data_IF_585790147594
#
_entry.id   IF_585790147594
#
_cell.length_a   1.000
_cell.length_b   1.000
_cell.length_c   1.000
_cell.angle_alpha   90.00
_cell.angle_beta   90.00
_cell.angle_gamma   90.00
#
_symmetry.space_group_name_H-M   'P 1'
#
loop_
_entity.id
_entity.type
_entity.pdbx_description
1 polymer ?
#
# COMPACT_ATOMS: atom_id res chain seq x y z
N UNK A 1 9.56 -6.20 -3.03
CA UNK A 1 8.97 -4.54 -2.60
C UNK A 1 7.34 -4.43 -2.45
N UNK A 2 7.01 -3.79 -1.57
CA UNK A 2 5.78 -3.17 -1.32
C UNK A 2 5.43 -1.41 -1.21
N UNK A 3 4.32 -0.64 -1.39
CA UNK A 3 3.97 -0.01 -0.94
C UNK A 3 2.96 0.51 0.22
N UNK A 4 3.44 1.13 0.99
CA UNK A 4 2.83 1.39 2.19
C UNK A 4 2.48 3.17 2.04
N UNK A 5 0.98 3.07 2.71
CA UNK A 5 0.28 4.69 1.96
C UNK A 5 0.25 5.41 3.72
N UNK A 6 1.28 6.12 3.94
CA UNK A 6 1.82 6.42 5.43
C UNK A 6 0.53 7.89 5.47
N UNK A 7 -0.31 7.14 6.55
CA UNK A 7 -1.21 7.99 7.02
C UNK A 7 -3.17 7.90 6.22
N UNK A 8 -2.62 7.05 5.18
CA UNK A 8 -4.42 7.08 4.73
C UNK A 8 -4.62 6.04 5.29
N UNK A 9 -6.36 6.07 5.71
CA UNK A 9 -6.95 4.99 6.33
C UNK A 9 -7.44 4.63 5.08
N UNK A 10 -7.28 3.36 4.93
CA UNK A 10 -7.31 2.67 3.65
C UNK A 10 -7.55 0.71 4.67
N UNK A 11 -8.44 0.21 3.67
CA UNK A 11 -8.78 -1.14 3.85
C UNK A 11 -7.53 -2.02 4.52
N UNK A 12 -7.03 -2.46 5.42
CA UNK A 12 -5.74 -3.50 6.09
C UNK A 12 -4.97 -4.24 4.82
N UNK A 13 -5.69 -4.79 3.75
CA UNK A 13 -5.03 -5.61 2.76
C UNK A 13 -4.74 -4.32 1.93
N UNK A 14 -4.31 -3.08 1.82
CA UNK A 14 -4.13 -2.35 0.84
C UNK A 14 -2.92 -1.59 1.71
N UNK A 15 -2.67 -1.94 2.84
CA UNK A 15 -1.66 -1.09 4.32
C UNK A 15 -0.17 -1.22 3.16
N UNK A 16 0.10 -1.99 2.50
CA UNK A 16 1.46 -2.38 1.44
C UNK A 16 2.97 -2.36 3.03
N UNK A 17 2.36 -3.62 4.08
CA UNK A 17 3.77 -4.23 4.93
C UNK A 17 3.77 -5.74 4.45
N UNK A 18 4.80 -6.09 4.28
CA UNK A 18 4.83 -7.07 3.46
C UNK A 18 4.91 -8.35 4.96
N UNK A 19 4.45 -9.81 4.66
CA UNK A 19 4.02 -10.62 5.45
C UNK A 19 3.07 -10.29 6.36
N UNK A 20 2.44 -9.05 6.76
CA UNK A 20 1.54 -9.12 7.78
C UNK A 20 -0.22 -8.33 6.57
N UNK A 21 0.02 -7.53 5.67
CA UNK A 21 -1.21 -7.51 4.90
C UNK A 21 -1.10 -7.84 3.34
N UNK A 22 0.55 -8.16 2.51
CA UNK A 22 0.47 -8.67 1.76
C UNK A 22 1.64 -9.37 1.66
N UNK A 23 1.85 -10.27 0.57
CA UNK A 23 2.78 -11.21 -0.26
C UNK A 23 3.81 -9.93 -0.55
N UNK A 24 5.76 -9.99 -0.76
CA UNK A 24 5.99 -9.09 -1.50
C UNK A 24 5.85 -8.86 -2.84
N UNK A 25 5.74 -8.05 -3.31
CA UNK A 25 5.78 -7.86 -4.95
C UNK A 25 6.68 -8.33 -5.09
N UNK A 26 7.02 -9.68 -6.34
CA UNK A 26 8.42 -9.68 -6.72
C UNK A 26 9.25 -8.99 -7.66
N UNK A 27 10.48 -9.11 -7.50
CA UNK A 27 10.96 -7.91 -8.44
C UNK A 27 10.95 -7.97 -9.75
N UNK A 28 10.83 -9.00 -10.34
CA UNK A 28 11.11 -9.48 -11.71
C UNK A 28 9.53 -9.52 -12.08
N UNK A 29 8.72 -8.13 -12.83
CA UNK A 29 7.44 -8.22 -13.28
C UNK A 29 6.49 -8.85 -12.43
N UNK A 30 6.60 -8.78 -11.23
CA UNK A 30 5.45 -8.62 -10.00
C UNK A 30 4.68 -7.89 -10.35
N UNK A 31 2.90 -7.81 -9.50
CA UNK A 31 2.35 -6.66 -9.73
C UNK A 31 1.39 -6.71 -8.59
N UNK A 32 1.10 -5.79 -8.53
CA UNK A 32 0.44 -5.74 -6.96
C UNK A 32 -0.89 -4.27 -7.24
N UNK A 33 -2.09 -4.26 -7.23
CA UNK A 33 -3.08 -3.27 -7.46
C UNK A 33 -3.70 -2.43 -6.17
N UNK A 34 -2.81 -1.53 -5.41
CA UNK A 34 -3.76 -1.12 -4.39
C UNK A 34 -4.69 -0.10 -5.02
N UNK A 35 -6.34 -0.24 -4.43
CA UNK A 35 -7.26 0.17 -4.94
C UNK A 35 -8.20 0.43 -3.59
N UNK A 36 -8.11 1.42 -3.37
CA UNK A 36 -8.65 2.77 -1.63
C UNK A 36 -9.28 3.55 -2.45
N UNK A 37 -9.87 4.19 -0.79
CA UNK A 37 -11.05 5.39 -1.10
C UNK A 37 -10.36 6.38 -0.59
N UNK A 38 -9.88 7.98 -0.60
CA UNK A 38 -9.24 8.61 0.04
C UNK A 38 -9.83 9.42 0.96
N UNK A 39 -10.65 9.31 2.14
CA UNK A 39 -11.49 9.98 2.96
C UNK A 39 -11.17 11.06 3.77
N UNK A 40 -9.55 10.99 4.29
CA UNK A 40 -8.91 12.04 4.36
C UNK A 40 -8.30 13.58 3.35
N UNK A 41 -8.81 14.69 3.48
CA UNK A 41 -8.02 15.44 3.15
C UNK A 41 -6.79 16.02 3.89
N UNK A 42 -5.36 16.41 3.06
CA UNK A 42 -4.11 16.41 3.95
C UNK A 42 -3.35 16.19 2.66
N UNK A 43 -1.82 16.56 3.70
CA UNK A 43 -0.74 15.87 2.83
C UNK A 43 0.12 14.40 3.68
N UNK A 44 -0.31 13.74 2.21
CA UNK A 44 0.42 12.51 3.09
C UNK A 44 1.80 12.12 1.81
N UNK A 45 2.01 10.42 1.70
CA UNK A 45 2.71 10.12 1.23
C UNK A 45 3.05 8.56 1.35
N UNK A 46 3.77 8.15 0.14
CA UNK A 46 3.91 6.57 -0.11
C UNK A 46 5.70 6.33 -0.51
N UNK A 47 5.66 5.21 0.38
CA UNK A 47 7.08 4.43 0.21
C UNK A 47 7.28 3.16 0.32
N UNK A 48 8.20 2.66 -0.02
CA UNK A 48 8.78 1.50 -0.11
C UNK A 48 9.06 0.43 1.27
#
# INVERSE_FOLDING_TARGET
TSVHWHGIRLANAMDGVPHLTQTPIAANGGKFIYEFALPDAGTFWYHS
#
